data_IF_106073539206
#
_entry.id   IF_106073539206
#
_cell.length_a   1.000
_cell.length_b   1.000
_cell.length_c   1.000
_cell.angle_alpha   90.00
_cell.angle_beta   90.00
_cell.angle_gamma   90.00
#
_symmetry.space_group_name_H-M   'P 1'
#
loop_
_entity.id
_entity.type
_entity.pdbx_description
1 polymer ?
#
# COMPACT_ATOMS: atom_id res chain seq x y z
N UNK A 1 -8.44 -9.54 -3.67
CA UNK A 1 -9.00 -7.97 -2.45
C UNK A 1 -9.42 -7.99 -1.38
N UNK A 2 -10.45 -8.70 -1.13
CA UNK A 2 -10.68 -9.05 0.05
C UNK A 2 -10.19 -9.26 1.55
N UNK A 3 -9.25 -9.67 1.30
CA UNK A 3 -7.70 -10.39 1.88
C UNK A 3 -6.75 -9.95 2.20
N UNK A 4 -6.57 -8.28 0.91
CA UNK A 4 -5.74 -7.33 0.92
C UNK A 4 -6.00 -6.37 1.86
N UNK A 5 -7.80 -6.39 2.21
CA UNK A 5 -8.41 -5.13 3.33
C UNK A 5 -7.95 -5.54 4.43
N UNK A 6 -8.35 -7.04 4.66
CA UNK A 6 -7.82 -7.91 6.43
C UNK A 6 -6.43 -7.52 6.19
N UNK A 7 -5.65 -8.05 5.44
CA UNK A 7 -4.02 -7.59 5.74
C UNK A 7 -3.56 -5.83 6.19
N UNK A 8 -4.34 -4.88 5.16
CA UNK A 8 -4.20 -3.91 5.55
C UNK A 8 -4.64 -3.16 6.78
N UNK A 9 -5.41 -4.08 7.48
CA UNK A 9 -5.71 -3.46 9.42
C UNK A 9 -4.80 -3.71 9.75
N UNK A 10 -4.02 -4.60 9.38
CA UNK A 10 -3.08 -5.36 10.40
C UNK A 10 -1.56 -4.76 9.87
N UNK A 11 -1.64 -3.86 9.21
CA UNK A 11 -0.40 -3.00 8.82
C UNK A 11 0.15 -2.02 9.61
N UNK A 12 0.15 -2.58 10.92
CA UNK A 12 0.81 -0.72 11.51
C UNK A 12 2.27 -0.96 11.69
N UNK A 13 2.96 -1.44 11.04
CA UNK A 13 4.25 -1.10 11.28
C UNK A 13 4.76 -0.69 9.70
N UNK A 14 6.02 -0.21 9.11
CA UNK A 14 6.30 -0.15 7.72
C UNK A 14 6.82 -1.14 7.38
N UNK A 15 7.71 -2.48 7.56
CA UNK A 15 7.76 -3.57 7.22
C UNK A 15 6.36 -4.53 6.82
N UNK A 16 5.31 -4.23 7.45
CA UNK A 16 3.78 -4.79 7.31
C UNK A 16 3.63 -3.82 5.92
N UNK A 17 3.31 -2.57 6.07
CA UNK A 17 3.22 -1.69 4.96
C UNK A 17 3.49 -2.36 4.06
N UNK A 18 4.67 -2.62 3.88
CA UNK A 18 5.92 -2.63 2.81
C UNK A 18 5.40 -4.27 1.71
N UNK A 19 5.74 -4.96 2.68
CA UNK A 19 5.35 -5.91 2.32
C UNK A 19 3.74 -6.29 1.69
N UNK A 20 2.29 -5.87 1.84
CA UNK A 20 1.34 -5.43 1.43
C UNK A 20 1.53 -4.84 0.27
N UNK A 21 2.12 -3.85 0.09
CA UNK A 21 1.98 -2.79 -1.38
C UNK A 21 2.98 -3.57 -2.60
N UNK A 22 4.20 -5.12 -1.78
CA UNK A 22 4.74 -5.61 -2.54
C UNK A 22 4.20 -6.61 -3.35
N UNK A 23 2.83 -6.89 -2.55
CA UNK A 23 2.24 -8.45 -2.56
C UNK A 23 1.06 -7.28 -3.52
N UNK A 24 0.37 -6.54 -3.50
CA UNK A 24 -0.66 -5.94 -4.42
C UNK A 24 0.21 -5.38 -6.09
N UNK A 25 1.43 -5.18 -5.62
CA UNK A 25 1.77 -4.65 -7.22
C UNK A 25 2.04 -5.84 -7.86
N UNK A 26 2.35 -7.36 -7.17
CA UNK A 26 2.98 -8.43 -7.73
C UNK A 26 1.75 -9.25 -8.25
N UNK A 27 0.43 -8.86 -7.68
CA UNK A 27 -0.91 -9.46 -7.75
C UNK A 27 -1.85 -8.96 -8.84
N UNK A 28 -1.82 -7.58 -8.70
CA UNK A 28 -2.82 -6.10 -9.22
C UNK A 28 -1.76 -6.21 -10.56
N UNK A 29 -3.19 -6.21 -11.78
CA UNK A 29 -3.31 -5.99 -12.86
C UNK A 29 -2.96 -4.36 -12.72
N UNK A 30 -2.53 -3.96 -14.35
CA UNK A 30 -2.03 -2.16 -14.42
C UNK A 30 -3.10 -1.57 -14.26
N UNK A 31 -3.11 -0.59 -13.20
CA UNK A 31 -4.17 -0.11 -13.35
C UNK A 31 -3.78 1.07 -11.50
N UNK A 32 -4.95 2.08 -11.33
CA UNK A 32 -4.57 2.89 -10.35
C UNK A 32 -4.23 2.09 -8.89
N UNK A 33 -4.35 1.07 -8.67
CA UNK A 33 -4.09 0.29 -7.56
C UNK A 33 -2.47 0.20 -7.62
N UNK A 34 -2.21 -0.33 -8.60
CA UNK A 34 -0.64 -0.75 -8.45
C UNK A 34 -0.10 0.13 -8.47
N UNK A 35 -0.17 1.37 -9.18
CA UNK A 35 0.33 2.31 -9.42
C UNK A 35 0.15 2.70 -7.62
N UNK A 36 -0.77 2.68 -6.83
CA UNK A 36 -0.46 3.23 -5.41
C UNK A 36 0.30 2.66 -5.09
N UNK A 37 0.64 1.55 -5.11
CA UNK A 37 0.94 -0.04 -4.26
C UNK A 37 2.21 0.33 -4.48
N UNK A 38 3.23 0.81 -5.62
CA UNK A 38 3.97 1.05 -6.30
C UNK A 38 4.97 2.38 -5.60
N UNK A 39 4.22 3.03 -5.25
CA UNK A 39 5.00 4.71 -4.40
C UNK A 39 4.95 4.38 -2.94
N UNK A 40 3.91 3.21 -2.28
CA UNK A 40 4.14 2.74 -0.99
C UNK A 40 5.63 1.86 -1.13
N UNK A 41 6.17 1.08 -2.01
CA UNK A 41 6.87 0.18 -1.91
C UNK A 41 8.25 1.21 -2.22
N UNK A 42 8.77 2.03 -3.19
CA UNK A 42 9.49 2.87 -3.66
C UNK A 42 9.94 3.64 -2.26
N UNK A 43 8.73 3.93 -1.34
CA UNK A 43 9.15 5.18 -0.32
C UNK A 43 9.66 4.35 1.12
N UNK A 44 9.22 3.19 1.38
CA UNK A 44 9.47 2.15 2.50
C UNK A 44 11.24 1.39 2.09
N UNK A 45 11.38 1.22 0.57
CA UNK A 45 12.23 0.71 0.23
C UNK A 45 13.84 1.10 0.92
N UNK A 46 13.64 2.29 1.22
CA UNK A 46 15.09 2.82 1.43
C UNK A 46 14.87 3.44 2.65
N UNK A 47 13.51 2.69 3.77
CA UNK A 47 13.44 2.99 4.95
C UNK A 47 13.78 1.82 5.78
N UNK A 48 13.99 0.57 4.89
CA UNK A 48 13.83 -1.08 5.09
C UNK A 48 15.60 -1.22 5.11
N UNK A 49 16.17 -0.67 4.16
CA UNK A 49 17.70 -1.26 3.56
C UNK A 49 18.58 0.05 3.96
N UNK A 50 17.71 1.62 4.39
CA UNK A 50 19.23 2.88 4.94
C UNK A 50 17.90 3.28 6.40
N UNK A 51 18.39 2.40 7.82
CA UNK A 51 17.53 3.31 8.94
C UNK A 51 17.67 4.49 9.42
N UNK A 52 18.63 5.13 8.71
CA UNK A 52 18.52 6.85 8.71
C UNK A 52 17.27 7.60 7.67
N UNK A 53 16.23 7.23 8.04
CA UNK A 53 15.39 7.35 7.38
C UNK A 53 14.61 9.14 8.52
N UNK A 54 14.99 9.92 7.04
CA UNK A 54 14.20 11.16 8.10
C UNK A 54 12.62 10.71 8.13
N UNK A 55 12.32 11.46 9.28
CA UNK A 55 10.84 11.53 9.95
C UNK A 55 10.01 12.52 8.37
N UNK A 56 10.64 12.70 7.31
CA UNK A 56 9.61 13.76 6.74
C UNK A 56 9.77 12.10 5.61
N UNK A 57 10.37 11.23 5.80
CA UNK A 57 10.33 9.98 4.61
C UNK A 57 9.46 9.08 4.94
N UNK A 58 9.16 8.76 6.34
CA UNK A 58 8.39 8.10 7.14
C UNK A 58 6.82 8.50 7.00
N UNK A 59 6.61 10.59 7.23
CA UNK A 59 5.63 10.43 7.11
C UNK A 59 4.80 10.47 5.64
N UNK A 60 5.99 10.61 4.54
CA UNK A 60 5.40 10.68 3.17
C UNK A 60 4.80 9.04 2.92
N UNK A 61 5.43 8.03 3.32
CA UNK A 61 5.44 6.49 3.23
C UNK A 61 3.52 6.15 4.12
N UNK A 62 3.58 6.80 4.82
CA UNK A 62 2.38 7.29 5.79
C UNK A 62 1.36 7.70 5.12
N UNK A 63 1.47 8.64 4.31
CA UNK A 63 0.60 9.72 3.49
C UNK A 63 0.18 8.45 1.95
N UNK A 64 1.10 7.55 1.36
CA UNK A 64 1.26 6.88 0.12
C UNK A 64 0.61 5.57 0.82
N UNK A 65 0.84 5.12 1.86
CA UNK A 65 0.14 3.81 2.33
C UNK A 65 -1.29 4.15 2.50
N UNK A 66 -2.01 5.62 3.03
CA UNK A 66 -3.18 5.78 3.00
C UNK A 66 -4.25 5.81 1.68
N UNK A 67 -3.02 6.70 0.77
CA UNK A 67 -3.99 6.63 -0.61
C UNK A 67 -4.32 5.68 -1.16
N UNK A 68 -3.26 4.45 -0.83
CA UNK A 68 -3.17 2.98 -1.03
C UNK A 68 -4.84 2.41 -0.78
N UNK A 69 -4.83 2.47 0.41
CA UNK A 69 -6.03 1.75 1.26
C UNK A 69 -7.36 2.16 0.10
N UNK A 70 -7.32 3.97 0.42
CA UNK A 70 -8.51 4.56 -0.05
C UNK A 70 -8.38 3.99 -1.63
N UNK A 71 -8.03 3.63 -2.77
CA UNK A 71 -8.10 3.08 -3.90
C UNK A 71 -8.52 1.51 -3.64
N UNK A 72 -8.02 0.87 -2.53
CA UNK A 72 -8.21 -0.27 -2.29
C UNK A 72 -9.79 -0.46 -1.84
N UNK A 73 -9.71 0.41 -1.20
CA UNK A 73 -12.16 0.70 -0.49
C UNK A 73 -12.74 0.95 -1.87
N UNK A 74 -12.56 1.85 -2.55
CA UNK A 74 -12.90 2.73 -4.12
C UNK A 74 -12.88 1.25 -5.00
N UNK A 75 -12.33 0.40 -5.53
CA UNK A 75 -11.92 -1.20 -6.32
C UNK A 75 -13.10 -1.86 -5.86
N UNK A 76 -12.83 -1.93 -3.84
CA UNK A 76 -14.10 -3.10 -3.47
C UNK A 76 -15.16 -2.70 -3.49
N UNK A 77 -15.49 -1.44 -3.27
CA UNK A 77 -17.31 -0.84 -3.77
C UNK A 77 -17.06 -0.73 -5.08
N UNK A 78 -16.43 -0.61 -6.09
CA UNK A 78 -17.07 -0.90 -7.30
C UNK A 78 -17.19 -2.57 -7.58
N UNK A 79 -16.74 -3.23 -7.65
CA UNK A 79 -17.14 -4.94 -7.33
C UNK A 79 -18.31 -4.69 -7.10
N UNK A 80 -18.97 -4.55 -5.63
CA UNK A 80 -20.38 -4.75 -5.08
C UNK A 80 -21.55 -4.15 -5.98
N UNK A 81 -20.56 -3.08 -6.45
CA UNK A 81 -21.87 -2.63 -7.59
C UNK A 81 -22.03 -3.34 -8.50
N UNK A 82 -20.91 -3.90 -9.20
CA UNK A 82 -21.14 -4.34 -10.38
C UNK A 82 -21.89 -6.12 -10.43
N UNK A 83 -22.03 -6.27 -9.20
CA UNK A 83 -22.04 -7.90 -8.82
C UNK A 83 -24.18 -8.00 -8.27
#
# INVERSE_FOLDING_TARGET
MTAWLAEAREAHNYRRMYALALKIVREAGAGPLAQAASCVVLSLCDIIYNPVADAWRLKQARRFFQCLLDQLAAEVEALRQAS
#
